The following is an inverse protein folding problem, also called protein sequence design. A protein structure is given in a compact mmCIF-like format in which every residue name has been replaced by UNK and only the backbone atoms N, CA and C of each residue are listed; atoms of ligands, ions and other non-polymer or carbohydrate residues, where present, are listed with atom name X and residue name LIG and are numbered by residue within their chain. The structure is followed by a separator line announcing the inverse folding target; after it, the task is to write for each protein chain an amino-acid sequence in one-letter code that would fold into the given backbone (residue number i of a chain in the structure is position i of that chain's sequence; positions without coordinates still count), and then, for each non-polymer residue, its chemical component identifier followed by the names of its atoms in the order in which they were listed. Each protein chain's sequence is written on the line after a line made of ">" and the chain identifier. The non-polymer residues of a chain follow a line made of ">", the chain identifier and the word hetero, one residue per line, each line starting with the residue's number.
data_IF_628038509063
#
_entry.id   IF_628038509063
#
_cell.length_a   1.000
_cell.length_b   1.000
_cell.length_c   1.000
_cell.angle_alpha   90.00
_cell.angle_beta   90.00
_cell.angle_gamma   90.00
#
_symmetry.space_group_name_H-M   'P 1'
#
loop_
_entity.id
_entity.type
_entity.pdbx_description
1 polymer ?
#
# COMPACT_ATOMS: atom_id res chain seq x y z
N UNK A 1 -32.19 6.37 25.64
CA UNK A 1 -33.12 6.29 23.75
C UNK A 1 -32.84 5.38 23.27
N UNK A 2 -34.42 4.66 23.33
CA UNK A 2 -34.40 3.01 22.67
C UNK A 2 -34.20 3.27 21.26
N UNK A 3 -33.59 2.25 20.69
CA UNK A 3 -34.06 1.96 19.39
C UNK A 3 -35.69 2.94 18.84
N UNK A 4 -36.91 2.47 19.33
CA UNK A 4 -38.11 2.57 19.10
C UNK A 4 -38.32 3.89 18.96
N UNK A 5 -37.52 4.93 20.15
CA UNK A 5 -37.74 5.85 20.39
C UNK A 5 -36.87 6.60 19.30
N UNK A 6 -36.08 6.23 18.62
CA UNK A 6 -34.92 6.70 17.42
C UNK A 6 -35.81 6.65 16.38
N UNK A 7 -36.36 5.96 16.09
CA UNK A 7 -37.32 5.03 15.11
C UNK A 7 -38.57 6.91 15.00
N UNK A 8 -39.12 6.52 16.06
CA UNK A 8 -40.56 7.54 15.90
C UNK A 8 -39.82 8.80 15.62
N UNK A 9 -38.54 9.40 16.13
CA UNK A 9 -38.21 10.63 15.85
C UNK A 9 -37.84 10.62 14.55
N UNK A 10 -36.62 10.02 13.87
CA UNK A 10 -36.55 10.07 12.40
C UNK A 10 -37.40 10.03 11.67
N UNK A 11 -39.20 9.13 11.39
CA UNK A 11 -39.99 9.61 11.23
C UNK A 11 -40.94 10.85 11.00
N UNK A 12 -40.96 11.19 12.29
CA UNK A 12 -41.28 12.07 12.41
C UNK A 12 -40.48 13.85 11.20
N UNK A 13 -39.50 12.92 11.37
CA UNK A 13 -38.72 14.03 11.01
C UNK A 13 -38.84 14.96 8.92
N UNK A 14 -38.82 12.82 8.55
CA UNK A 14 -39.28 12.67 7.15
C UNK A 14 -40.90 13.23 6.98
N UNK A 15 -41.52 12.74 8.00
CA UNK A 15 -43.27 13.22 7.69
C UNK A 15 -43.29 15.09 7.70
N UNK A 16 -42.09 15.84 7.83
CA UNK A 16 -41.94 16.95 8.26
C UNK A 16 -41.59 17.42 6.94
N UNK A 17 -40.90 16.78 6.05
CA UNK A 17 -40.26 17.31 4.15
C UNK A 17 -41.54 17.57 3.65
N UNK A 18 -41.67 19.11 2.84
CA UNK A 18 -42.23 19.17 1.77
C UNK A 18 -41.94 17.92 0.57
N UNK A 19 -42.28 17.12 0.04
CA UNK A 19 -41.81 16.53 -1.06
C UNK A 19 -41.93 17.37 -2.59
N UNK A 20 -42.01 18.36 -2.49
CA UNK A 20 -42.17 19.51 -3.46
C UNK A 20 -41.14 20.33 -3.28
N UNK A 21 -40.37 20.87 -1.88
CA UNK A 21 -39.14 21.52 -1.90
C UNK A 21 -37.74 21.23 -1.56
N UNK A 22 -37.68 19.69 -1.82
CA UNK A 22 -36.43 18.60 -2.54
C UNK A 22 -36.23 18.94 -4.25
N UNK A 23 -35.87 20.06 -4.38
CA UNK A 23 -34.77 20.76 -5.19
C UNK A 23 -33.45 19.77 -5.43
N UNK A 24 -33.21 18.58 -6.07
CA UNK A 24 -32.08 18.15 -5.83
C UNK A 24 -31.26 18.74 -6.85
N UNK A 25 -30.21 19.93 -6.41
CA UNK A 25 -28.88 20.37 -6.96
C UNK A 25 -28.64 19.48 -7.34
N UNK A 26 -28.39 18.86 -8.74
CA UNK A 26 -28.18 17.76 -9.21
C UNK A 26 -26.97 18.49 -10.14
N UNK A 27 -26.05 19.18 -9.93
CA UNK A 27 -25.13 20.08 -10.15
C UNK A 27 -23.69 19.21 -9.27
N UNK A 28 -23.94 17.80 -9.38
CA UNK A 28 -22.59 17.22 -9.12
C UNK A 28 -21.29 17.00 -10.26
N UNK A 29 -20.90 18.15 -10.04
CA UNK A 29 -19.81 17.85 -11.28
C UNK A 29 -19.12 16.84 -11.19
N UNK A 30 -18.85 15.70 -11.55
CA UNK A 30 -18.78 14.09 -11.64
C UNK A 30 -17.48 14.68 -12.27
N UNK A 31 -16.99 15.68 -12.80
CA UNK A 31 -15.25 15.72 -13.66
C UNK A 31 -14.48 16.24 -12.40
N UNK A 32 -14.75 15.95 -10.79
CA UNK A 32 -13.55 15.47 -10.61
C UNK A 32 -12.59 14.67 -10.78
N UNK A 33 -11.70 14.42 -11.53
CA UNK A 33 -10.89 13.61 -11.82
C UNK A 33 -9.16 13.79 -10.66
N UNK A 34 -10.05 12.55 -10.05
CA UNK A 34 -9.02 12.46 -8.92
C UNK A 34 -7.54 11.90 -9.30
N UNK A 35 -6.51 12.71 -8.71
CA UNK A 35 -5.45 13.06 -8.67
C UNK A 35 -4.96 11.96 -8.90
N UNK A 36 -4.14 11.50 -10.33
CA UNK A 36 -3.74 10.43 -10.11
C UNK A 36 -2.66 10.97 -10.29
N UNK A 37 -0.97 10.64 -8.94
CA UNK A 37 0.20 10.57 -9.30
C UNK A 37 0.99 9.67 -10.40
N UNK A 38 1.38 9.98 -11.32
CA UNK A 38 2.28 9.30 -12.38
C UNK A 38 3.22 9.04 -11.86
N UNK A 39 3.63 8.33 -11.02
CA UNK A 39 5.18 8.02 -11.23
C UNK A 39 5.91 7.28 -12.10
N UNK A 40 6.48 8.30 -13.11
CA UNK A 40 7.52 7.63 -13.87
C UNK A 40 8.78 6.98 -13.34
N UNK A 41 8.75 5.77 -12.72
CA UNK A 41 10.04 4.99 -12.68
C UNK A 41 10.66 4.64 -13.49
N UNK A 42 11.97 5.25 -14.22
CA UNK A 42 12.99 5.12 -15.18
C UNK A 42 13.82 4.16 -13.94
N UNK A 43 12.96 2.46 -14.24
CA UNK A 43 13.98 1.35 -13.23
C UNK A 43 15.24 0.89 -14.00
N UNK A 44 15.10 1.59 -15.07
CA UNK A 44 16.71 1.68 -15.78
C UNK A 44 17.84 2.43 -15.44
N UNK A 45 17.84 2.41 -14.29
CA UNK A 45 19.19 3.21 -13.89
C UNK A 45 20.02 2.03 -12.80
N UNK A 46 20.52 1.33 -13.85
CA UNK A 46 21.56 -0.10 -12.86
C UNK A 46 22.68 1.29 -12.71
N UNK A 47 22.73 2.17 -11.12
CA UNK A 47 23.89 3.20 -10.68
C UNK A 47 24.79 1.78 -10.15
N UNK A 48 25.61 1.75 -11.29
CA UNK A 48 26.87 1.01 -10.71
C UNK A 48 27.79 2.29 -9.82
N UNK A 49 27.18 2.17 -8.49
CA UNK A 49 27.90 2.86 -7.08
C UNK A 49 29.38 2.37 -7.53
N UNK A 50 30.29 3.33 -8.12
CA UNK A 50 31.94 2.94 -7.88
C UNK A 50 32.17 3.09 -6.41
N UNK A 51 32.59 2.10 -5.55
CA UNK A 51 33.40 2.05 -4.01
C UNK A 51 34.10 3.19 -4.32
N UNK A 52 34.06 3.85 -3.91
CA UNK A 52 34.77 5.18 -3.34
C UNK A 52 35.37 4.71 -1.82
N UNK A 53 35.97 3.99 -1.71
CA UNK A 53 36.36 4.08 -0.03
C UNK A 53 37.31 5.41 0.36
N UNK A 54 36.08 5.94 0.64
CA UNK A 54 37.51 7.07 1.75
C UNK A 54 38.35 6.49 2.61
N UNK A 55 39.20 6.07 2.23
CA UNK A 55 40.04 5.66 3.40
C UNK A 55 40.36 6.73 3.94
N UNK A 56 40.25 7.81 4.52
CA UNK A 56 40.61 8.31 5.48
C UNK A 56 41.77 7.39 6.72
N UNK A 57 43.24 7.72 6.82
CA UNK A 57 43.72 7.37 7.99
C UNK A 57 43.71 7.57 9.43
N UNK A 58 43.24 6.83 10.29
CA UNK A 58 43.46 6.83 11.62
C UNK A 58 42.92 6.22 12.69
N UNK A 59 42.85 4.98 13.26
CA UNK A 59 43.19 4.71 14.79
C UNK A 59 41.44 4.92 15.47
N UNK A 60 41.00 4.15 15.94
CA UNK A 60 40.49 3.80 16.92
C UNK A 60 39.66 2.14 17.10
N UNK A 61 40.32 1.48 18.12
CA UNK A 61 39.48 -0.13 17.93
C UNK A 61 38.24 -0.57 18.48
N UNK A 62 37.09 0.52 17.72
CA UNK A 62 35.52 0.91 17.60
C UNK A 62 35.31 0.19 16.48
N UNK A 63 34.56 -1.03 16.83
CA UNK A 63 33.96 -2.25 15.83
C UNK A 63 33.46 -1.02 15.17
N UNK A 64 33.64 -1.61 13.75
CA UNK A 64 32.34 -0.91 12.45
C UNK A 64 31.53 -0.81 12.23
N UNK A 65 31.07 0.24 13.23
CA UNK A 65 29.29 0.22 13.15
C UNK A 65 28.94 0.17 11.97
N UNK A 66 28.98 -0.92 10.85
CA UNK A 66 28.16 -0.57 9.74
C UNK A 66 27.05 0.78 9.46
N UNK A 67 27.00 1.64 8.69
CA UNK A 67 25.94 2.64 9.12
C UNK A 67 24.52 2.07 8.61
N UNK A 68 23.84 1.83 10.01
CA UNK A 68 22.67 1.60 10.16
C UNK A 68 21.49 3.00 10.38
N UNK A 69 20.13 2.50 10.47
CA UNK A 69 18.94 3.60 11.03
C UNK A 69 18.58 2.42 11.96
N UNK A 70 18.02 3.32 13.24
CA UNK A 70 17.33 2.49 13.70
C UNK A 70 16.03 2.59 13.98
N UNK A 71 14.86 1.45 13.94
CA UNK A 71 13.47 1.34 13.74
C UNK A 71 12.99 2.15 15.12
N UNK A 72 11.67 2.38 15.35
CA UNK A 72 11.00 3.36 15.94
C UNK A 72 11.02 2.09 17.34
N UNK A 73 10.94 0.58 16.73
CA UNK A 73 10.85 -0.38 17.45
C UNK A 73 11.92 -0.61 18.36
N UNK A 74 13.21 0.44 17.95
CA UNK A 74 14.51 -0.09 18.85
C UNK A 74 15.19 -1.39 18.50
N UNK A 75 14.95 -2.01 17.79
CA UNK A 75 15.08 -3.42 17.34
C UNK A 75 15.84 -3.24 15.84
N UNK A 76 14.97 -3.43 14.96
CA UNK A 76 14.85 -2.96 13.82
C UNK A 76 16.22 -2.25 13.22
N UNK A 77 16.68 -2.93 12.20
CA UNK A 77 18.20 -2.04 11.92
C UNK A 77 18.29 -1.76 10.46
N UNK A 78 18.30 -0.51 10.36
CA UNK A 78 18.34 -0.19 8.48
C UNK A 78 19.49 0.10 7.65
N UNK A 79 20.19 -0.56 6.98
CA UNK A 79 21.49 -0.71 6.73
C UNK A 79 21.69 0.13 5.56
N UNK A 80 22.24 1.55 5.72
CA UNK A 80 22.90 2.53 4.84
C UNK A 80 23.21 2.27 3.37
N UNK A 81 24.05 1.21 3.14
CA UNK A 81 24.37 0.92 2.06
C UNK A 81 24.16 -0.72 1.57
N UNK A 82 23.96 -0.39 0.35
CA UNK A 82 23.70 -1.96 -0.42
C UNK A 82 24.27 -3.10 0.54
N UNK A 83 23.83 -4.20 0.41
CA UNK A 83 24.84 -5.48 1.01
C UNK A 83 24.88 -6.22 -0.02
N UNK A 84 26.67 -6.80 -0.03
CA UNK A 84 27.17 -7.28 -0.38
C UNK A 84 26.96 -7.65 -1.95
N UNK A 85 27.02 -7.94 -2.89
CA UNK A 85 27.02 -8.75 -3.82
C UNK A 85 26.88 -10.45 -3.84
N UNK A 86 28.08 -10.57 -3.46
CA UNK A 86 28.99 -11.64 -3.29
C UNK A 86 28.14 -12.62 -2.37
N UNK A 87 27.22 -12.18 -1.58
CA UNK A 87 26.72 -13.05 -0.50
C UNK A 87 25.83 -13.79 -0.41
N UNK A 88 25.00 -14.86 -0.73
CA UNK A 88 24.41 -15.47 -0.68
C UNK A 88 22.59 -15.39 0.07
N UNK A 89 21.86 -14.92 -0.80
CA UNK A 89 20.53 -14.13 0.00
C UNK A 89 20.09 -15.53 0.80
N UNK A 90 19.82 -14.89 2.40
CA UNK A 90 19.27 -16.19 3.10
C UNK A 90 17.81 -16.44 2.57
N UNK A 91 17.62 -18.10 2.58
CA UNK A 91 16.31 -19.17 2.20
C UNK A 91 15.00 -18.26 2.64
N UNK A 92 14.87 -17.31 3.68
CA UNK A 92 14.03 -16.72 4.37
C UNK A 92 13.75 -15.45 3.92
N UNK A 93 15.01 -15.27 3.01
CA UNK A 93 14.50 -13.66 2.26
C UNK A 93 14.07 -13.81 0.56
N UNK A 94 13.89 -15.05 0.37
CA UNK A 94 13.79 -15.87 -0.89
C UNK A 94 12.31 -15.96 -1.26
N UNK A 95 11.39 -14.76 -2.32
CA UNK A 95 9.68 -14.53 -2.24
C UNK A 95 9.54 -15.91 -3.13
N UNK A 96 9.21 -17.35 -2.46
CA UNK A 96 8.97 -18.03 -3.29
C UNK A 96 7.35 -18.53 -3.92
N UNK A 97 6.43 -17.44 -3.06
CA UNK A 97 4.95 -17.46 -3.43
C UNK A 97 5.00 -15.89 -3.69
N UNK A 98 4.39 -15.62 -4.91
CA UNK A 98 4.28 -14.13 -4.85
C UNK A 98 2.73 -13.88 -4.81
N UNK A 99 1.73 -13.18 -4.20
CA UNK A 99 0.85 -12.62 -3.67
C UNK A 99 0.11 -12.69 -5.77
N UNK A 100 -1.15 -13.23 -5.64
CA UNK A 100 -1.79 -12.82 -7.10
C UNK A 100 -3.06 -14.35 -7.37
N UNK A 101 -3.56 -14.07 -8.57
CA UNK A 101 -4.74 -14.83 -9.00
C UNK A 101 -4.16 -16.47 -8.88
N UNK A 102 -4.64 -17.61 -8.37
CA UNK A 102 -4.06 -18.68 -8.01
C UNK A 102 -5.08 -19.58 -8.60
N UNK A 103 -4.36 -20.69 -9.41
CA UNK A 103 -5.48 -22.14 -9.60
C UNK A 103 -6.41 -21.53 -10.82
N UNK A 104 -7.55 -21.72 -10.94
CA UNK A 104 -9.00 -21.60 -11.99
C UNK A 104 -9.11 -20.04 -12.13
N UNK A 105 -8.81 -19.45 -10.91
CA UNK A 105 -9.05 -17.94 -11.28
C UNK A 105 -7.96 -17.32 -12.13
N UNK A 106 -6.97 -17.75 -12.35
CA UNK A 106 -5.78 -17.45 -12.90
C UNK A 106 -6.18 -17.17 -14.59
N UNK A 107 -7.22 -18.70 -14.83
CA UNK A 107 -7.95 -18.77 -16.42
C UNK A 107 -8.89 -18.15 -16.97
N UNK A 108 -10.03 -17.35 -15.74
CA UNK A 108 -10.86 -16.33 -15.91
C UNK A 108 -10.75 -15.14 -16.48
N UNK A 109 -10.90 -15.04 -17.60
CA UNK A 109 -10.71 -13.61 -18.27
C UNK A 109 -12.34 -12.57 -18.30
N UNK A 110 -13.25 -13.32 -17.76
CA UNK A 110 -14.52 -12.60 -17.81
C UNK A 110 -14.55 -12.39 -16.08
N UNK A 111 -15.65 -11.13 -15.91
CA UNK A 111 -15.71 -11.02 -14.55
C UNK A 111 -16.40 -11.71 -13.85
N UNK A 112 -17.59 -12.20 -14.75
CA UNK A 112 -18.93 -12.31 -14.14
C UNK A 112 -18.64 -13.90 -13.88
N UNK A 113 -17.41 -14.76 -14.58
CA UNK A 113 -17.43 -16.15 -14.10
C UNK A 113 -16.20 -15.90 -12.92
N UNK A 114 -15.34 -14.85 -12.77
CA UNK A 114 -14.57 -14.61 -11.47
C UNK A 114 -15.95 -14.69 -9.83
N UNK A 115 -16.98 -13.85 -10.07
CA UNK A 115 -17.96 -13.37 -9.31
C UNK A 115 -18.42 -14.81 -8.83
N UNK A 116 -18.62 -16.02 -10.17
CA UNK A 116 -19.93 -17.31 -9.54
C UNK A 116 -18.14 -17.90 -8.93
N UNK A 117 -17.00 -18.07 -9.59
CA UNK A 117 -16.16 -18.66 -8.94
C UNK A 117 -15.94 -18.27 -6.96
N UNK A 118 -16.07 -17.07 -6.90
CA UNK A 118 -16.09 -16.78 -5.22
C UNK A 118 -17.38 -17.08 -4.18
N UNK A 119 -18.08 -17.23 -5.31
CA UNK A 119 -19.98 -18.07 -4.49
C UNK A 119 -19.62 -18.82 -4.09
N UNK A 120 -18.76 -20.02 -4.70
CA UNK A 120 -18.46 -21.46 -4.70
C UNK A 120 -17.78 -21.83 -3.52
N UNK A 121 -17.04 -21.04 -3.31
CA UNK A 121 -15.81 -21.51 -2.25
C UNK A 121 -16.54 -21.71 -0.60
#
# INVERSE_FOLDING_TARGET
>A
MSYEEEQARLQRLIEGIDPYVAEYDDDHDDEEVDYVETFDDNTDTEQELEDEIEAGPSTDTRQFQDPFFLGRDQITKWKKHIPPRNVRKRAENIIKILPGVKGQARILKSEIDTWRMERSL
#
